data_IF_881542664336
#
_entry.id   IF_881542664336
#
_cell.length_a   1.000
_cell.length_b   1.000
_cell.length_c   1.000
_cell.angle_alpha   90.00
_cell.angle_beta   90.00
_cell.angle_gamma   90.00
#
_symmetry.space_group_name_H-M   'P 1'
#
loop_
_entity.id
_entity.type
_entity.pdbx_description
1 polymer ?
#
# COMPACT_ATOMS: atom_id res chain seq x y z
N UNK A 1 27.07 -10.62 -47.57
CA UNK A 1 28.01 -10.17 -46.38
C UNK A 1 27.40 -9.58 -45.07
N UNK A 2 26.09 -10.22 -45.16
CA UNK A 2 25.38 -9.90 -43.20
C UNK A 2 25.35 -11.04 -42.62
N UNK A 3 26.23 -11.58 -42.23
CA UNK A 3 25.92 -13.03 -41.55
C UNK A 3 26.64 -12.94 -40.31
N UNK A 4 27.42 -11.53 -39.61
CA UNK A 4 28.41 -11.53 -38.94
C UNK A 4 27.60 -10.63 -37.28
N UNK A 5 26.69 -10.08 -37.42
CA UNK A 5 25.91 -8.65 -36.91
C UNK A 5 25.22 -9.63 -35.62
N UNK A 6 24.72 -10.52 -35.90
CA UNK A 6 23.79 -11.23 -34.58
C UNK A 6 24.00 -12.58 -33.80
N UNK A 7 25.33 -12.61 -33.24
CA UNK A 7 26.03 -13.12 -32.05
C UNK A 7 26.66 -12.21 -31.13
N UNK A 8 26.68 -11.49 -31.37
CA UNK A 8 27.00 -10.31 -30.13
C UNK A 8 26.16 -9.80 -29.07
N UNK A 9 24.42 -10.34 -29.61
CA UNK A 9 23.24 -9.33 -29.02
C UNK A 9 23.00 -10.88 -27.92
N UNK A 10 23.16 -12.06 -28.53
CA UNK A 10 22.69 -13.20 -27.74
C UNK A 10 23.44 -13.19 -25.57
N UNK A 11 24.70 -12.52 -26.19
CA UNK A 11 25.65 -12.97 -24.66
C UNK A 11 25.07 -11.23 -23.68
N UNK A 12 24.58 -10.19 -24.24
CA UNK A 12 23.86 -9.24 -23.32
C UNK A 12 22.32 -9.94 -23.18
N UNK A 13 21.83 -10.38 -23.71
CA UNK A 13 20.32 -10.57 -23.16
C UNK A 13 20.29 -12.12 -21.90
N UNK A 14 21.87 -12.99 -21.99
CA UNK A 14 22.12 -13.97 -20.98
C UNK A 14 22.60 -13.16 -19.73
N UNK A 15 23.35 -11.80 -19.87
CA UNK A 15 23.77 -11.38 -18.38
C UNK A 15 22.14 -10.18 -17.76
N UNK A 16 21.04 -9.91 -18.45
CA UNK A 16 20.08 -9.73 -18.09
C UNK A 16 19.44 -10.50 -17.33
N UNK A 17 19.51 -11.88 -17.90
CA UNK A 17 19.01 -13.05 -17.14
C UNK A 17 19.43 -13.19 -15.63
N UNK A 18 20.39 -12.88 -15.35
CA UNK A 18 20.92 -13.46 -14.21
C UNK A 18 20.54 -12.16 -13.22
N UNK A 19 20.47 -10.40 -13.42
CA UNK A 19 19.84 -10.00 -12.67
C UNK A 19 18.66 -9.62 -12.12
N UNK A 20 17.23 -10.75 -13.20
CA UNK A 20 15.88 -11.23 -12.80
C UNK A 20 15.77 -11.70 -12.09
N UNK A 21 16.24 -12.90 -11.70
CA UNK A 21 16.65 -14.59 -11.03
C UNK A 21 17.13 -13.83 -9.98
N UNK A 22 18.35 -13.07 -9.64
CA UNK A 22 19.04 -12.71 -8.76
C UNK A 22 18.24 -12.02 -7.74
N UNK A 23 17.22 -10.72 -8.06
CA UNK A 23 16.66 -9.47 -7.57
C UNK A 23 15.55 -10.62 -6.48
N UNK A 24 15.23 -11.57 -6.59
CA UNK A 24 14.48 -13.19 -5.79
C UNK A 24 15.36 -13.36 -4.86
N UNK A 25 16.96 -13.58 -5.44
CA UNK A 25 17.80 -14.09 -4.29
C UNK A 25 18.61 -13.25 -3.93
N UNK A 26 18.64 -11.67 -3.99
CA UNK A 26 19.55 -10.75 -3.42
C UNK A 26 19.05 -10.41 -2.07
N UNK A 27 18.02 -11.23 -1.10
CA UNK A 27 17.75 -10.93 0.09
C UNK A 27 17.71 -12.56 0.59
N UNK A 28 18.18 -13.33 0.45
CA UNK A 28 18.78 -14.73 0.80
C UNK A 28 20.30 -14.54 1.36
N UNK A 29 20.50 -13.59 1.94
CA UNK A 29 22.26 -12.98 2.62
C UNK A 29 21.68 -12.58 3.86
N UNK A 30 21.39 -13.55 4.91
CA UNK A 30 21.69 -13.40 5.63
C UNK A 30 20.38 -14.55 6.74
N UNK A 31 20.18 -15.75 6.05
CA UNK A 31 19.19 -16.32 6.69
C UNK A 31 20.35 -17.99 7.14
N UNK A 32 20.49 -18.34 7.65
CA UNK A 32 21.12 -20.29 8.32
C UNK A 32 20.09 -21.05 7.39
N UNK A 33 19.01 -20.50 7.37
CA UNK A 33 18.04 -21.20 6.41
C UNK A 33 17.54 -21.38 5.00
N UNK A 34 18.46 -20.85 4.07
CA UNK A 34 18.03 -20.61 2.63
C UNK A 34 18.06 -21.73 2.08
N UNK A 35 18.90 -22.81 2.30
CA UNK A 35 18.23 -24.25 1.70
C UNK A 35 17.25 -24.90 2.16
N UNK A 36 16.51 -24.74 3.70
CA UNK A 36 15.23 -24.85 3.63
C UNK A 36 14.04 -24.15 3.30
N UNK A 37 14.54 -23.34 3.15
CA UNK A 37 13.25 -22.13 2.84
C UNK A 37 12.94 -22.22 1.09
N UNK A 38 14.29 -22.48 0.27
CA UNK A 38 14.14 -22.76 -0.54
C UNK A 38 13.47 -24.37 -1.24
N UNK A 39 13.41 -25.30 -0.46
CA UNK A 39 13.11 -26.75 -0.22
C UNK A 39 11.71 -26.40 -0.15
N UNK A 40 11.10 -26.52 0.55
CA UNK A 40 9.89 -25.69 1.27
C UNK A 40 9.21 -25.35 0.20
N UNK A 41 9.19 -24.52 -0.45
CA UNK A 41 8.98 -23.44 -1.74
C UNK A 41 8.95 -23.99 -2.87
N UNK A 42 9.87 -24.68 -2.84
CA UNK A 42 9.73 -25.80 -4.17
C UNK A 42 8.67 -27.13 -3.80
N UNK A 43 8.97 -27.47 -2.82
CA UNK A 43 7.76 -28.48 -2.67
C UNK A 43 6.55 -27.97 -2.76
N UNK A 44 6.65 -26.62 -2.12
CA UNK A 44 4.86 -26.03 -2.55
C UNK A 44 4.62 -25.94 -3.76
N UNK A 45 5.43 -25.05 -4.21
CA UNK A 45 5.30 -25.27 -5.90
C UNK A 45 4.58 -26.93 -6.81
N UNK A 46 5.63 -27.70 -6.39
CA UNK A 46 5.38 -28.85 -7.10
C UNK A 46 4.34 -29.46 -6.83
N UNK A 47 3.68 -28.92 -5.19
CA UNK A 47 2.41 -29.83 -5.39
C UNK A 47 1.41 -29.30 -5.48
N UNK A 48 1.02 -27.88 -5.95
CA UNK A 48 0.06 -26.86 -6.26
C UNK A 48 0.07 -26.26 -7.70
N UNK A 49 0.90 -26.44 -8.49
CA UNK A 49 0.98 -25.69 -9.79
C UNK A 49 1.73 -27.01 -10.81
N UNK A 50 1.30 -27.07 -11.67
CA UNK A 50 1.28 -27.89 -13.11
C UNK A 50 2.42 -27.43 -13.86
N UNK A 51 3.56 -28.08 -13.39
CA UNK A 51 5.14 -27.71 -14.01
C UNK A 51 5.23 -27.29 -15.10
N UNK A 52 4.62 -28.24 -16.11
CA UNK A 52 4.69 -27.15 -17.61
C UNK A 52 4.04 -26.14 -17.86
N UNK A 53 3.09 -25.64 -17.31
CA UNK A 53 2.69 -24.50 -17.08
C UNK A 53 3.50 -23.55 -16.28
N UNK A 54 4.04 -23.51 -15.57
CA UNK A 54 4.93 -23.18 -14.89
C UNK A 54 6.08 -22.68 -16.13
N UNK A 55 6.77 -23.34 -16.41
CA UNK A 55 7.40 -23.20 -17.25
C UNK A 55 7.66 -22.50 -18.47
N UNK A 56 6.18 -22.37 -18.98
CA UNK A 56 5.59 -21.52 -20.04
C UNK A 56 5.62 -19.84 -19.63
N UNK A 57 5.10 -19.84 -18.54
CA UNK A 57 4.55 -18.55 -17.47
C UNK A 57 6.13 -17.78 -17.37
N UNK A 58 7.01 -18.86 -16.75
CA UNK A 58 8.08 -17.96 -16.06
C UNK A 58 9.06 -17.71 -17.59
N UNK A 59 8.82 -18.46 -18.69
CA UNK A 59 9.58 -18.03 -20.02
C UNK A 59 8.75 -16.91 -20.85
N UNK A 60 7.36 -16.84 -20.50
CA UNK A 60 6.40 -15.74 -20.87
C UNK A 60 7.09 -14.02 -20.10
N UNK A 61 7.22 -14.79 -18.66
CA UNK A 61 7.55 -13.34 -17.78
C UNK A 61 9.29 -12.90 -18.48
N UNK A 62 9.67 -14.00 -18.79
CA UNK A 62 11.21 -13.12 -19.08
C UNK A 62 11.05 -12.85 -20.65
N UNK A 63 10.65 -12.98 -21.32
CA UNK A 63 10.26 -12.46 -22.66
C UNK A 63 9.62 -11.22 -22.90
N UNK A 64 9.15 -10.57 -21.87
CA UNK A 64 8.30 -9.52 -21.66
C UNK A 64 8.88 -8.21 -22.61
N UNK A 65 8.28 -7.43 -22.89
CA UNK A 65 8.59 -6.00 -23.54
C UNK A 65 7.86 -5.43 -22.47
N UNK A 66 9.19 -4.39 -22.71
CA UNK A 66 8.74 -2.75 -21.84
C UNK A 66 7.16 -2.23 -21.73
N UNK A 67 6.41 -2.40 -21.03
CA UNK A 67 5.06 -1.75 -20.63
C UNK A 67 5.17 -0.20 -19.97
N UNK A 68 6.21 0.33 -19.44
CA UNK A 68 6.01 1.72 -18.89
C UNK A 68 5.85 2.84 -19.70
N UNK A 69 5.83 2.76 -21.02
CA UNK A 69 5.03 3.70 -22.20
C UNK A 69 3.50 3.57 -22.41
N UNK A 70 3.78 2.81 -22.27
CA UNK A 70 1.94 2.21 -22.23
C UNK A 70 0.80 2.29 -20.95
N UNK A 71 1.59 2.09 -20.24
CA UNK A 71 1.21 2.68 -18.67
C UNK A 71 1.35 3.77 -18.60
N UNK A 72 2.05 4.64 -18.38
CA UNK A 72 1.83 6.38 -18.55
C UNK A 72 0.87 6.86 -19.33
N UNK A 73 0.81 6.23 -21.19
CA UNK A 73 -0.13 6.53 -22.04
C UNK A 73 -1.24 6.35 -21.41
N UNK A 74 -2.04 5.13 -21.44
CA UNK A 74 -2.95 4.40 -20.79
C UNK A 74 -3.76 4.71 -19.48
N UNK A 75 -3.24 5.21 -18.46
CA UNK A 75 -3.72 4.93 -17.05
C UNK A 75 -3.34 6.79 -16.77
N UNK A 76 -3.80 7.50 -17.67
CA UNK A 76 -3.50 8.59 -17.10
C UNK A 76 -4.93 9.22 -16.49
N UNK A 77 -6.18 8.58 -16.68
CA UNK A 77 -7.18 8.92 -15.80
C UNK A 77 -7.92 7.88 -14.65
N UNK A 78 -7.01 7.05 -14.38
CA UNK A 78 -6.86 5.91 -13.43
C UNK A 78 -6.21 6.19 -12.40
N UNK A 79 -6.58 6.46 -10.98
CA UNK A 79 -6.10 6.69 -9.58
C UNK A 79 -5.08 5.31 -9.52
N UNK A 80 -3.74 5.25 -8.98
CA UNK A 80 -2.92 4.21 -9.51
C UNK A 80 -2.74 4.35 -8.15
N UNK A 81 -2.20 3.07 -7.13
CA UNK A 81 -1.51 2.88 -5.59
C UNK A 81 -0.15 1.79 -6.20
N UNK A 82 0.83 2.29 -6.13
CA UNK A 82 2.15 1.74 -6.14
C UNK A 82 2.54 1.18 -4.82
N UNK A 83 3.00 0.00 -4.69
CA UNK A 83 2.81 -0.50 -3.58
C UNK A 83 4.46 -1.38 -3.20
N UNK A 84 5.27 -1.05 -2.44
CA UNK A 84 6.63 -1.67 -2.17
C UNK A 84 7.23 -1.80 -0.61
N UNK A 85 7.78 -3.01 -0.30
CA UNK A 85 8.85 -2.88 0.82
C UNK A 85 10.03 -2.39 0.33
N UNK A 86 10.61 -2.17 2.12
CA UNK A 86 12.09 -1.22 1.81
C UNK A 86 12.97 -2.02 1.73
N UNK A 87 12.97 -3.57 1.47
CA UNK A 87 13.89 -4.47 1.60
C UNK A 87 13.24 -5.37 0.30
N UNK A 88 11.93 -4.58 -0.48
CA UNK A 88 12.00 -5.65 -1.30
C UNK A 88 13.07 -5.48 -2.75
N UNK A 89 13.22 -6.30 -3.37
CA UNK A 89 14.16 -6.77 -4.84
C UNK A 89 13.86 -5.73 -4.99
N UNK A 90 12.61 -5.26 -5.90
CA UNK A 90 12.56 -4.28 -7.19
C UNK A 90 11.96 -2.54 -6.64
N UNK A 91 12.37 -2.62 -5.11
CA UNK A 91 12.08 -1.34 -4.37
C UNK A 91 12.39 0.20 -5.13
N UNK A 92 13.86 0.20 -5.53
CA UNK A 92 14.45 1.01 -6.55
C UNK A 92 13.47 0.91 -8.05
N UNK A 93 13.13 0.05 -8.57
CA UNK A 93 12.86 0.11 -9.58
C UNK A 93 10.76 0.60 -9.98
N UNK A 94 9.92 0.27 -8.79
CA UNK A 94 8.90 0.79 -8.40
C UNK A 94 9.26 2.46 -8.46
N UNK A 95 9.74 3.33 -7.43
CA UNK A 95 10.28 4.46 -7.20
C UNK A 95 10.56 4.89 -8.57
N UNK A 96 11.39 4.28 -9.60
CA UNK A 96 11.72 5.01 -10.79
C UNK A 96 10.37 4.62 -11.80
N UNK A 97 9.99 3.63 -12.05
CA UNK A 97 8.75 3.73 -12.38
C UNK A 97 7.18 4.78 -11.95
N UNK A 98 7.64 4.79 -10.44
CA UNK A 98 6.38 6.39 -9.80
C UNK A 98 7.32 7.56 -10.40
N UNK A 99 8.24 7.84 -10.89
CA UNK A 99 8.78 9.21 -11.46
C UNK A 99 8.35 9.15 -12.96
N UNK A 100 8.18 7.65 -13.69
CA UNK A 100 7.81 7.96 -14.92
C UNK A 100 6.04 8.56 -14.62
N UNK A 101 5.68 8.02 -14.03
CA UNK A 101 3.71 8.23 -13.80
C UNK A 101 3.90 9.65 -13.45
N UNK A 102 2.12 9.71 -13.91
CA UNK A 102 2.11 11.28 -13.30
C UNK A 102 1.31 11.54 -12.03
N UNK A 103 2.13 12.11 -11.20
CA UNK A 103 2.10 12.33 -9.43
C UNK A 103 0.95 12.94 -8.98
N UNK A 104 -0.33 13.47 -10.28
CA UNK A 104 -1.92 14.07 -9.92
C UNK A 104 -2.46 12.58 -9.19
N UNK A 105 -2.05 11.24 -10.03
CA UNK A 105 -3.01 10.19 -9.72
C UNK A 105 -2.30 8.68 -9.29
N UNK A 106 -1.55 9.37 -9.05
CA UNK A 106 -0.46 8.12 -8.55
C UNK A 106 -0.03 8.04 -7.23
N UNK A 107 -0.20 7.18 -6.43
CA UNK A 107 0.27 7.10 -5.47
C UNK A 107 1.36 6.29 -4.90
N UNK A 108 2.35 6.19 -4.44
CA UNK A 108 2.91 5.43 -3.64
C UNK A 108 3.55 4.91 -2.39
N UNK A 109 2.82 3.35 -1.77
CA UNK A 109 3.57 3.35 -0.68
C UNK A 109 4.56 2.29 -0.34
N UNK A 110 5.55 2.87 0.28
CA UNK A 110 5.85 2.07 0.59
C UNK A 110 6.45 1.61 2.30
N UNK A 111 6.83 0.50 2.61
CA UNK A 111 6.52 -0.05 3.83
C UNK A 111 7.84 -0.58 4.31
N UNK A 112 8.17 0.32 5.68
CA UNK A 112 9.89 0.09 6.22
C UNK A 112 9.82 -1.59 6.52
N UNK A 113 10.57 -1.63 7.21
CA UNK A 113 11.98 -2.76 7.12
C UNK A 113 11.05 -4.43 6.43
N UNK A 114 10.37 -4.48 5.47
CA UNK A 114 9.59 -5.09 4.64
C UNK A 114 10.34 -5.67 3.47
N UNK A 115 9.71 -6.80 3.41
CA UNK A 115 10.35 -7.37 2.20
C UNK A 115 9.39 -7.91 1.34
N UNK A 116 8.17 -8.77 1.74
CA UNK A 116 7.50 -9.01 0.96
C UNK A 116 5.59 -8.25 1.92
N UNK A 117 4.99 -7.13 1.29
CA UNK A 117 4.08 -6.49 2.29
C UNK A 117 3.12 -7.38 2.64
N UNK A 118 2.79 -8.69 1.38
CA UNK A 118 1.16 -8.99 1.46
C UNK A 118 1.48 -9.93 2.80
N UNK A 119 2.37 -10.59 3.09
CA UNK A 119 3.19 -11.32 3.99
C UNK A 119 3.71 -11.32 5.51
N UNK A 120 4.38 -9.83 5.59
CA UNK A 120 5.19 -9.36 6.38
C UNK A 120 3.99 -8.61 6.98
N UNK A 121 3.15 -7.60 6.11
CA UNK A 121 2.70 -5.98 6.81
C UNK A 121 0.89 -6.12 6.12
N UNK A 122 0.06 -7.46 6.05
CA UNK A 122 -1.20 -7.26 5.53
C UNK A 122 -1.60 -5.85 6.36
N UNK A 123 -1.94 -6.04 7.19
CA UNK A 123 -2.48 -4.84 8.42
C UNK A 123 -1.98 -3.52 7.90
N UNK A 124 -1.30 -3.00 7.75
CA UNK A 124 -0.55 -1.52 7.03
C UNK A 124 -0.82 -1.56 5.03
N UNK A 125 -0.55 -2.71 4.67
CA UNK A 125 -1.19 -2.62 3.82
C UNK A 125 -3.00 -2.18 3.43
N UNK A 126 -3.63 -3.13 4.49
CA UNK A 126 -5.19 -3.11 4.27
C UNK A 126 -5.45 -1.52 4.67
N UNK A 127 -4.98 -0.56 5.96
CA UNK A 127 -5.03 0.24 6.23
C UNK A 127 -4.82 1.20 5.09
N UNK A 128 -3.80 1.30 4.48
CA UNK A 128 -3.36 2.18 3.46
C UNK A 128 -4.02 2.22 2.33
N UNK A 129 -4.80 0.34 1.20
CA UNK A 129 -5.51 0.43 0.65
C UNK A 129 -7.18 1.12 0.98
N UNK A 130 -7.45 0.85 2.45
CA UNK A 130 -9.16 1.22 2.73
C UNK A 130 -8.76 3.12 2.44
N UNK A 131 -7.45 3.83 2.60
CA UNK A 131 -7.47 5.34 2.77
C UNK A 131 -7.50 5.49 1.42
N UNK A 132 -6.58 4.59 0.97
CA UNK A 132 -6.60 5.11 -0.98
C UNK A 132 -8.48 4.65 -1.43
N UNK A 133 -9.04 3.72 -1.50
CA UNK A 133 -10.09 3.56 -1.82
C UNK A 133 -11.12 4.78 -1.00
N UNK A 134 -11.03 5.30 0.15
CA UNK A 134 -12.18 6.21 0.13
C UNK A 134 -11.36 7.82 -0.40
N UNK A 135 -9.79 8.20 -0.76
CA UNK A 135 -10.10 8.61 -1.67
C UNK A 135 -11.00 8.93 -2.93
N UNK A 136 -11.12 7.80 -3.42
CA UNK A 136 -12.14 8.02 -4.38
C UNK A 136 -13.23 7.63 -4.44
N UNK A 137 -13.52 7.97 -3.18
CA UNK A 137 -15.36 8.36 -2.92
C UNK A 137 -15.93 7.19 -2.38
N UNK A 138 -15.24 5.77 -2.39
CA UNK A 138 -15.89 4.52 -1.64
C UNK A 138 -15.71 4.07 -0.24
N UNK A 139 -16.25 3.40 -0.18
CA UNK A 139 -16.31 3.14 1.46
C UNK A 139 -16.32 3.90 3.14
N UNK A 140 -16.55 5.37 2.40
CA UNK A 140 -16.82 6.28 3.07
C UNK A 140 -17.36 6.47 4.84
N UNK A 141 -18.29 5.19 4.50
CA UNK A 141 -18.56 4.54 6.39
C UNK A 141 -18.04 4.24 7.12
N UNK A 142 -17.07 3.38 6.62
CA UNK A 142 -16.15 2.22 7.30
C UNK A 142 -15.16 2.75 8.22
N UNK A 143 -15.07 3.13 9.67
CA UNK A 143 -14.06 3.52 10.07
C UNK A 143 -12.63 3.00 9.94
N UNK A 144 -11.69 3.42 9.89
CA UNK A 144 -10.61 3.31 9.88
C UNK A 144 -10.13 2.72 10.95
N UNK A 145 -9.37 1.26 11.22
CA UNK A 145 -8.79 0.70 11.98
C UNK A 145 -7.54 1.59 12.81
N UNK A 146 -7.72 1.44 14.00
CA UNK A 146 -6.75 2.48 15.01
C UNK A 146 -7.11 3.77 14.46
N UNK A 147 -8.22 4.70 13.75
CA UNK A 147 -8.56 5.78 14.21
C UNK A 147 -10.17 5.48 15.00
N UNK A 148 -9.81 5.63 16.20
CA UNK A 148 -10.71 5.77 17.37
C UNK A 148 -11.34 6.88 16.81
N UNK A 149 -12.08 6.91 16.15
CA UNK A 149 -13.41 8.37 15.81
C UNK A 149 -13.69 8.50 17.07
N UNK A 150 -13.42 9.49 17.75
CA UNK A 150 -13.67 10.54 18.68
C UNK A 150 -15.23 11.20 18.24
N UNK A 151 -16.45 10.50 17.82
CA UNK A 151 -17.37 10.51 17.31
C UNK A 151 -18.41 11.06 18.54
N UNK A 152 -18.66 12.32 18.92
CA UNK A 152 -19.92 12.70 19.81
C UNK A 152 -20.99 12.31 19.21
N UNK A 153 -20.66 10.14 19.16
CA UNK A 153 -21.89 9.75 19.17
C UNK A 153 -23.08 10.30 20.15
N UNK A 154 -23.72 11.60 19.66
CA UNK A 154 -25.39 11.49 19.86
C UNK A 154 -26.02 10.40 19.52
N UNK A 155 -26.01 9.47 20.45
CA UNK A 155 -26.98 8.14 20.40
C UNK A 155 -26.87 7.07 21.05
N UNK A 156 -27.54 6.78 21.97
CA UNK A 156 -28.03 5.63 22.23
C UNK A 156 -26.73 4.91 24.01
N UNK A 157 -27.17 5.25 25.27
CA UNK A 157 -26.56 4.46 26.26
C UNK A 157 -25.36 3.41 26.33
N UNK A 158 -24.27 4.08 26.96
CA UNK A 158 -23.49 3.15 27.93
C UNK A 158 -23.54 3.92 29.32
N UNK A 159 -23.95 3.47 30.45
CA UNK A 159 -23.83 3.17 31.70
C UNK A 159 -22.84 4.01 32.57
N UNK A 160 -22.79 4.40 33.20
CA UNK A 160 -21.40 4.66 34.41
C UNK A 160 -20.32 4.91 33.97
N UNK A 161 -20.24 6.72 34.03
CA UNK A 161 -19.29 7.62 34.58
C UNK A 161 -19.54 8.87 34.96
N UNK A 162 -19.70 9.06 36.53
CA UNK A 162 -19.12 10.38 37.63
C UNK A 162 -20.14 11.36 36.75
N UNK A 163 -21.09 12.07 37.79
CA UNK A 163 -21.64 13.30 37.02
C UNK A 163 -20.87 14.15 38.05
N UNK A 164 -20.32 15.02 36.80
CA UNK A 164 -20.08 16.47 37.10
C UNK A 164 -20.60 17.51 35.49
N UNK A 165 -22.17 18.36 36.01
CA UNK A 165 -22.62 18.53 34.74
C UNK A 165 -21.76 19.42 33.61
N UNK A 166 -22.57 18.10 32.84
CA UNK A 166 -22.70 18.13 30.83
C UNK A 166 -23.86 19.82 31.04
N UNK A 167 -22.74 20.55 30.53
CA UNK A 167 -23.36 21.74 29.95
C UNK A 167 -24.13 21.63 28.73
N UNK A 168 -24.94 21.96 28.50
CA UNK A 168 -25.90 21.66 27.27
C UNK A 168 -25.26 22.55 26.23
N UNK A 169 -24.91 22.22 25.17
CA UNK A 169 -24.26 22.38 23.88
C UNK A 169 -25.71 23.50 23.74
N UNK A 170 -25.79 24.68 23.11
CA UNK A 170 -26.75 25.19 22.68
C UNK A 170 -27.03 25.38 21.44
N UNK A 171 -28.27 25.56 20.84
CA UNK A 171 -28.52 25.16 19.63
C UNK A 171 -28.10 26.67 18.80
N UNK A 172 -27.78 27.10 17.40
CA UNK A 172 -27.24 28.22 17.14
C UNK A 172 -28.40 29.73 17.02
N UNK A 173 -29.79 29.08 17.24
CA UNK A 173 -30.87 30.28 17.59
C UNK A 173 -30.94 30.33 19.09
N UNK A 174 -30.26 29.30 20.18
CA UNK A 174 -30.14 29.74 21.48
C UNK A 174 -28.61 30.37 21.98
N UNK A 175 -27.96 31.03 20.84
CA UNK A 175 -26.70 32.00 20.98
C UNK A 175 -27.23 33.31 21.13
N UNK A 176 -28.70 33.45 20.14
CA UNK A 176 -28.74 34.41 19.51
C UNK A 176 -29.75 35.40 21.04
N UNK A 177 -30.36 34.24 21.56
CA UNK A 177 -31.11 34.61 22.87
C UNK A 177 -30.49 35.67 23.95
N UNK A 178 -31.05 36.78 24.23
CA UNK A 178 -30.65 37.64 25.24
C UNK A 178 -30.24 36.77 26.70
N UNK A 179 -28.90 36.58 27.31
CA UNK A 179 -28.85 35.58 28.61
C UNK A 179 -29.24 37.06 29.72
N UNK A 180 -30.34 36.66 30.95
CA UNK A 180 -29.93 37.64 31.85
C UNK A 180 -29.19 37.47 32.83
N UNK A 181 -28.72 36.16 32.84
CA UNK A 181 -27.81 35.90 34.02
C UNK A 181 -26.61 35.50 33.85
N UNK A 182 -25.85 35.86 32.62
CA UNK A 182 -24.62 36.03 32.41
C UNK A 182 -23.46 37.55 32.83
N UNK A 183 -24.67 38.00 32.95
CA UNK A 183 -23.98 39.32 33.41
C UNK A 183 -24.56 39.74 34.87
N UNK A 184 -24.66 38.65 36.50
CA UNK A 184 -24.30 38.93 37.65
C UNK A 184 -23.61 39.29 37.71
N UNK A 185 -22.10 40.55 38.32
CA UNK A 185 -21.59 41.13 38.60
C UNK A 185 -22.22 41.22 40.37
N UNK A 186 -21.75 39.93 41.29
CA UNK A 186 -21.98 39.98 42.51
C UNK A 186 -20.63 40.61 42.56
N UNK A 187 -20.90 42.12 43.50
CA UNK A 187 -19.84 42.50 43.96
C UNK A 187 -19.79 42.38 45.56
N UNK A 188 -18.69 42.04 45.88
CA UNK A 188 -18.15 41.79 47.19
C UNK A 188 -18.25 42.71 47.78
N UNK A 189 -18.87 43.17 48.73
CA UNK A 189 -18.40 43.99 50.08
C UNK A 189 -17.75 43.38 51.19
#
# INVERSE_FOLDING_TARGET
MLSHRLIGDARLHHQICDAGVTARTQHLEMVDNKETLISEYTEKLKKQINPRNLKKYVQSYMNRKDITTMIANNLKNVDILLVTGSKAAYATEVEKEYQKMGKEKTSILKINDVADVIQEAPEKLAQSLLLFVKGLGFLTSITLPGVERQRTFSGGDHKMLGAVGRRRTLSMEEYDLPRPRRTSLTANK
#
